data_IF_506544234971
#
_entry.id   IF_506544234971
#
_cell.length_a   1.000
_cell.length_b   1.000
_cell.length_c   1.000
_cell.angle_alpha   90.00
_cell.angle_beta   90.00
_cell.angle_gamma   90.00
#
_symmetry.space_group_name_H-M   'P 1'
#
loop_
_entity.id
_entity.type
_entity.pdbx_description
1 polymer ?
#
# COMPACT_ATOMS: atom_id res chain seq x y z
N UNK A 1 0.03 19.42 -16.08
CA UNK A 1 1.17 18.64 -15.57
C UNK A 1 2.10 19.22 -14.59
N UNK A 2 2.32 19.61 -13.22
CA UNK A 2 3.29 20.36 -12.96
C UNK A 2 4.30 19.02 -13.18
N UNK A 3 5.88 19.09 -12.19
CA UNK A 3 6.92 18.03 -12.09
C UNK A 3 6.14 17.35 -11.27
N UNK A 4 5.84 17.30 -9.92
CA UNK A 4 5.15 16.32 -8.81
C UNK A 4 4.17 15.51 -9.45
N UNK A 5 2.96 16.11 -10.34
CA UNK A 5 2.21 15.26 -11.05
C UNK A 5 2.86 14.29 -12.09
N UNK A 6 3.35 14.87 -12.94
CA UNK A 6 4.17 14.35 -13.98
C UNK A 6 5.40 12.98 -13.07
N UNK A 7 6.03 13.37 -12.01
CA UNK A 7 6.59 11.99 -11.47
C UNK A 7 5.78 11.03 -10.96
N UNK A 8 4.47 11.18 -10.75
CA UNK A 8 3.88 10.21 -9.90
C UNK A 8 3.28 9.43 -10.92
N UNK A 9 2.47 10.44 -12.29
CA UNK A 9 2.22 9.59 -13.48
C UNK A 9 3.27 8.31 -14.16
N UNK A 10 4.89 8.74 -13.85
CA UNK A 10 5.72 8.33 -14.52
C UNK A 10 5.64 6.71 -13.35
N UNK A 11 5.51 6.66 -12.00
CA UNK A 11 5.44 5.59 -11.07
C UNK A 11 4.03 5.04 -11.31
N UNK A 12 2.84 5.52 -11.81
CA UNK A 12 1.73 4.62 -12.06
C UNK A 12 1.72 3.59 -13.05
N UNK A 13 2.85 4.85 -14.78
CA UNK A 13 2.90 3.92 -15.84
C UNK A 13 3.61 2.62 -15.53
N UNK A 14 4.62 3.06 -14.50
CA UNK A 14 4.83 1.36 -14.40
C UNK A 14 4.64 0.42 -13.46
N UNK A 15 3.67 0.71 -13.18
CA UNK A 15 2.63 -0.48 -12.40
C UNK A 15 1.79 -1.40 -13.32
N UNK A 16 2.97 -2.74 -13.43
CA UNK A 16 2.01 -3.90 -14.52
C UNK A 16 0.39 -4.38 -13.37
N UNK A 17 -0.20 -4.27 -14.30
CA UNK A 17 -1.42 -5.02 -13.71
C UNK A 17 -1.75 -6.00 -13.36
N UNK A 18 -2.29 -6.12 -12.45
CA UNK A 18 -2.47 -8.05 -12.10
C UNK A 18 -3.95 -8.03 -13.18
N UNK A 19 -4.89 -7.19 -12.76
CA UNK A 19 -6.35 -7.67 -13.57
C UNK A 19 -6.81 -6.70 -14.43
N UNK A 20 -8.05 -6.95 -14.79
CA UNK A 20 -8.76 -5.71 -15.42
C UNK A 20 -9.47 -4.27 -14.43
N UNK A 21 -9.48 -4.60 -13.18
CA UNK A 21 -10.17 -3.62 -12.08
C UNK A 21 -9.07 -2.98 -11.83
N UNK A 22 -7.57 -3.43 -12.15
CA UNK A 22 -6.31 -2.58 -11.68
C UNK A 22 -5.89 -2.00 -12.93
N UNK A 23 -6.27 -2.33 -14.08
CA UNK A 23 -5.74 -1.58 -15.12
C UNK A 23 -6.84 -0.48 -15.60
N UNK A 24 -7.66 -0.72 -14.86
CA UNK A 24 -8.91 0.12 -15.36
C UNK A 24 -8.48 1.50 -14.02
N UNK A 25 -7.86 1.18 -13.00
CA UNK A 25 -7.48 2.06 -11.93
C UNK A 25 -6.28 3.08 -12.17
N UNK A 26 -5.61 2.71 -13.07
CA UNK A 26 -3.98 2.57 -13.37
C UNK A 26 -4.39 4.13 -14.70
N UNK A 27 -5.63 3.47 -15.89
CA UNK A 27 -6.11 4.14 -16.34
C UNK A 27 -6.84 5.27 -16.36
N UNK A 28 -7.70 5.25 -15.47
CA UNK A 28 -8.16 6.91 -14.33
C UNK A 28 -7.36 7.42 -13.62
N UNK A 29 -6.63 6.65 -12.87
CA UNK A 29 -5.79 7.51 -12.22
C UNK A 29 -4.71 8.47 -13.58
N UNK A 30 -4.34 7.64 -14.43
CA UNK A 30 -3.32 8.39 -15.13
C UNK A 30 -4.56 9.53 -15.85
N UNK A 31 -5.32 9.54 -16.00
CA UNK A 31 -6.53 11.23 -16.81
C UNK A 31 -6.75 11.52 -15.94
N UNK A 32 -6.83 11.16 -14.54
CA UNK A 32 -6.93 12.09 -13.08
C UNK A 32 -5.88 13.08 -12.91
N UNK A 33 -4.59 12.50 -13.11
CA UNK A 33 -3.18 13.07 -12.75
C UNK A 33 -3.13 14.56 -14.14
N UNK A 34 -3.71 13.84 -15.45
CA UNK A 34 -3.88 14.44 -16.70
C UNK A 34 -4.79 16.19 -16.93
N UNK A 35 -5.63 15.69 -15.55
CA UNK A 35 -6.91 16.94 -15.57
C UNK A 35 -6.21 18.17 -14.30
N UNK A 36 -5.56 17.79 -13.52
CA UNK A 36 -5.63 18.84 -12.56
C UNK A 36 -4.40 18.06 -11.74
N UNK A 37 -3.73 18.91 -11.08
CA UNK A 37 -2.29 19.42 -10.70
C UNK A 37 -2.87 19.56 -8.76
N UNK A 38 -3.99 19.15 -8.76
CA UNK A 38 -4.59 19.25 -6.81
C UNK A 38 -4.83 17.64 -6.67
N UNK A 39 -3.62 17.38 -6.02
CA UNK A 39 -3.82 15.83 -6.20
C UNK A 39 -3.35 15.88 -4.47
N UNK A 40 -3.07 16.06 -3.85
CA UNK A 40 -2.78 15.98 -2.43
C UNK A 40 -3.79 16.25 -1.60
N UNK A 41 -3.83 16.13 -0.64
CA UNK A 41 -4.70 16.68 0.47
C UNK A 41 -4.57 17.30 1.33
N UNK A 42 -4.63 18.55 1.05
CA UNK A 42 -4.60 19.76 1.56
C UNK A 42 -5.64 20.29 2.80
N UNK A 43 -6.87 19.92 3.31
CA UNK A 43 -7.57 19.70 4.46
C UNK A 43 -8.22 18.72 4.40
N UNK A 44 -8.11 18.32 5.58
CA UNK A 44 -9.22 16.90 6.14
C UNK A 44 -10.24 17.20 6.10
N UNK A 45 -11.29 16.35 5.91
CA UNK A 45 -11.00 15.22 5.21
C UNK A 45 -11.07 14.31 3.87
N UNK A 46 -11.57 15.64 2.95
CA UNK A 46 -11.67 15.25 1.71
C UNK A 46 -11.70 16.14 0.36
N UNK A 47 -10.79 17.56 1.27
CA UNK A 47 -10.30 18.45 0.04
C UNK A 47 -8.25 18.78 -0.19
N UNK A 48 -8.52 17.74 -1.62
CA UNK A 48 -9.93 17.71 -2.70
C UNK A 48 -10.24 16.60 -2.46
N UNK A 49 -11.81 16.40 -3.04
CA UNK A 49 -12.07 14.94 -2.49
C UNK A 49 -11.70 13.63 -3.51
N UNK A 50 -10.71 13.44 -4.01
CA UNK A 50 -10.06 12.71 -4.29
C UNK A 50 -7.97 13.15 -4.00
N UNK A 51 -7.21 12.17 -3.55
CA UNK A 51 -6.16 12.65 -3.19
C UNK A 51 -5.09 11.25 -3.55
N UNK A 52 -4.02 11.50 -3.14
CA UNK A 52 -2.58 10.50 -3.47
C UNK A 52 -2.90 9.55 -1.47
N UNK A 53 -3.00 8.83 -2.03
CA UNK A 53 -2.33 7.63 -0.10
C UNK A 53 -0.92 6.98 -1.04
N UNK A 54 -0.14 6.55 0.08
CA UNK A 54 0.80 5.59 0.45
C UNK A 54 0.52 4.58 1.07
N UNK A 55 0.04 3.79 0.98
CA UNK A 55 0.06 2.65 1.56
C UNK A 55 1.46 1.82 1.91
N UNK A 56 1.36 0.81 2.90
CA UNK A 56 3.19 0.42 3.62
C UNK A 56 2.40 -0.54 3.75
N UNK A 57 2.53 -1.94 2.97
CA UNK A 57 2.61 -3.52 3.30
C UNK A 57 3.74 -4.14 4.23
N UNK A 58 3.69 -4.45 5.53
CA UNK A 58 4.82 -5.21 5.81
C UNK A 58 4.60 -6.19 5.68
N UNK A 59 5.70 -7.45 5.14
CA UNK A 59 5.47 -8.70 4.63
C UNK A 59 6.81 -9.41 5.09
N UNK A 60 6.74 -10.61 5.30
CA UNK A 60 7.58 -11.63 5.97
C UNK A 60 7.43 -12.55 4.14
N UNK A 61 8.36 -12.40 3.88
CA UNK A 61 8.53 -13.08 2.23
C UNK A 61 8.83 -14.85 3.17
N UNK A 62 9.85 -14.97 4.07
CA UNK A 62 9.90 -16.17 4.35
C UNK A 62 9.17 -16.75 4.90
N UNK A 63 8.47 -15.91 6.35
CA UNK A 63 7.31 -16.69 6.95
C UNK A 63 5.65 -16.84 6.66
N UNK A 64 6.07 -16.39 4.46
CA UNK A 64 4.88 -16.00 3.78
C UNK A 64 3.58 -15.34 4.61
N UNK A 65 3.79 -14.43 5.05
CA UNK A 65 3.00 -13.27 5.56
C UNK A 65 3.05 -11.98 5.72
N UNK A 66 2.10 -10.98 5.98
CA UNK A 66 1.81 -10.14 6.15
C UNK A 66 1.05 -9.23 7.43
N UNK A 67 1.90 -8.58 7.50
CA UNK A 67 0.98 -7.52 8.40
C UNK A 67 -0.02 -6.37 8.44
N UNK A 68 -0.97 -6.49 9.14
CA UNK A 68 -1.93 -5.20 9.39
C UNK A 68 -2.29 -4.81 10.85
N UNK A 69 -3.15 -3.69 10.74
CA UNK A 69 -3.63 -2.74 11.54
C UNK A 69 -4.96 -3.03 11.88
N UNK A 70 -5.80 -3.21 13.06
CA UNK A 70 -7.13 -2.61 12.78
C UNK A 70 -7.46 -1.57 13.10
N UNK A 71 -8.12 -0.68 12.12
CA UNK A 71 -7.90 0.82 12.24
C UNK A 71 -8.88 1.32 12.42
N UNK A 72 -8.81 2.05 13.37
CA UNK A 72 -9.89 2.83 14.49
C UNK A 72 -10.39 3.36 13.80
N UNK A 73 -10.66 4.20 12.78
CA UNK A 73 -12.00 5.15 11.88
C UNK A 73 -12.48 4.32 10.92
N UNK A 74 -11.85 3.86 10.19
CA UNK A 74 -12.55 2.72 9.24
C UNK A 74 -13.19 1.40 9.94
N UNK A 75 -12.82 1.32 11.27
CA UNK A 75 -13.03 -0.57 11.73
C UNK A 75 -12.94 -1.61 10.39
N UNK A 76 -11.32 -1.38 9.74
CA UNK A 76 -11.37 -2.71 8.82
C UNK A 76 -9.81 -3.14 9.22
N UNK A 77 -9.55 -4.72 8.83
CA UNK A 77 -7.78 -4.46 8.76
C UNK A 77 -6.93 -3.64 7.80
N UNK A 78 -6.33 -3.10 7.74
CA UNK A 78 -5.78 -2.30 6.91
C UNK A 78 -4.13 -2.76 7.13
N UNK A 79 -3.36 -2.45 5.75
CA UNK A 79 -1.89 -2.06 6.02
C UNK A 79 -2.09 -0.39 6.79
N UNK A 80 -0.54 -0.35 7.00
CA UNK A 80 -0.29 0.70 7.80
C UNK A 80 -0.06 2.41 6.40
N UNK A 81 -0.47 3.31 6.69
CA UNK A 81 0.17 4.30 5.18
C UNK A 81 -1.01 5.69 5.71
N UNK A 82 -0.59 6.23 5.11
CA UNK A 82 -1.49 7.50 4.90
C UNK A 82 -1.19 8.67 3.57
N UNK A 83 -1.64 9.74 3.41
CA UNK A 83 -1.45 10.60 2.73
C UNK A 83 -0.37 11.63 2.13
N UNK A 84 -0.26 11.29 1.00
CA UNK A 84 0.79 11.87 0.36
C UNK A 84 0.79 13.21 0.95
N UNK A 85 2.11 14.53 1.08
CA UNK A 85 1.95 15.59 1.34
C UNK A 85 2.06 16.68 0.28
N UNK A 86 1.88 17.49 0.03
CA UNK A 86 2.15 18.53 -1.34
C UNK A 86 3.50 18.12 -1.58
N UNK A 87 4.10 17.94 -3.09
CA UNK A 87 5.47 17.68 -3.50
C UNK A 87 6.30 16.97 -2.69
N UNK A 88 5.57 15.94 -1.42
CA UNK A 88 6.24 14.59 -1.14
C UNK A 88 6.62 13.20 -2.26
N UNK A 89 7.38 13.00 -2.67
CA UNK A 89 7.69 11.58 -3.26
C UNK A 89 6.83 10.52 -2.74
N UNK A 90 6.37 9.67 -3.55
CA UNK A 90 4.88 8.53 -2.87
C UNK A 90 6.13 7.60 -1.91
N UNK A 91 7.21 7.09 -2.44
CA UNK A 91 8.14 6.72 -1.29
C UNK A 91 8.60 6.66 -0.33
N UNK A 92 8.90 8.44 -0.39
CA UNK A 92 9.49 9.04 0.82
C UNK A 92 8.45 9.18 1.84
N UNK A 93 6.88 9.27 1.33
CA UNK A 93 5.76 9.11 1.72
C UNK A 93 5.34 8.05 2.81
N UNK A 94 5.75 6.78 1.94
CA UNK A 94 5.72 5.56 2.51
C UNK A 94 6.51 5.19 3.58
N UNK A 95 7.72 5.58 3.28
CA UNK A 95 8.96 5.55 4.56
C UNK A 95 8.70 6.24 5.93
N UNK A 96 8.07 7.61 5.78
CA UNK A 96 7.68 8.52 6.38
C UNK A 96 6.38 7.48 7.60
N UNK A 97 5.51 7.21 6.26
CA UNK A 97 4.49 6.05 7.68
C UNK A 97 4.78 5.68 8.30
N UNK A 98 5.86 4.16 7.47
CA UNK A 98 6.30 3.32 8.24
C UNK A 98 7.31 3.90 9.43
N UNK A 99 7.88 4.93 9.59
CA UNK A 99 8.35 5.12 10.51
C UNK A 99 7.51 5.80 11.66
N UNK A 100 6.51 6.43 11.64
CA UNK A 100 5.61 6.77 12.07
C UNK A 100 4.35 6.05 13.02
N UNK A 101 4.28 5.15 11.63
CA UNK A 101 3.05 4.04 12.14
C UNK A 101 3.54 2.97 12.98
N UNK A 102 4.45 2.14 12.54
CA UNK A 102 5.46 0.81 12.47
C UNK A 102 6.57 1.35 13.22
N UNK A 103 7.11 2.57 13.79
CA UNK A 103 8.40 2.78 14.76
C UNK A 103 9.91 2.15 13.79
N UNK A 104 9.64 1.66 12.76
CA UNK A 104 10.72 0.93 11.87
C UNK A 104 10.98 2.23 10.61
N UNK A 105 12.42 1.78 10.21
CA UNK A 105 13.05 1.75 9.05
C UNK A 105 12.50 1.24 7.72
N UNK A 106 11.82 1.97 6.57
CA UNK A 106 11.54 1.05 5.57
C UNK A 106 12.48 0.82 4.56
N UNK A 107 12.39 -1.01 4.98
CA UNK A 107 13.14 -1.74 4.06
C UNK A 107 12.44 -2.21 2.79
N UNK A 108 12.83 -1.57 2.12
CA UNK A 108 11.71 -1.37 0.24
C UNK A 108 13.09 -2.93 -0.39
N UNK A 109 12.60 -4.27 0.16
CA UNK A 109 13.71 -5.02 -0.43
C UNK A 109 12.83 -6.19 -1.09
N UNK A 110 11.73 -6.20 -0.65
CA UNK A 110 10.58 -7.44 -1.07
C UNK A 110 10.53 -7.43 -2.68
N UNK A 111 10.21 -6.26 -3.56
CA UNK A 111 9.54 -6.30 -4.71
C UNK A 111 10.65 -4.71 -5.46
N UNK A 112 11.53 -4.20 -4.16
CA UNK A 112 11.69 -3.00 -4.40
C UNK A 112 11.53 -1.91 -4.43
N UNK A 113 11.78 -0.80 -4.94
CA UNK A 113 11.36 0.57 -4.81
C UNK A 113 10.15 1.58 -5.55
N UNK A 114 9.96 0.29 -6.71
CA UNK A 114 8.01 0.55 -7.25
C UNK A 114 6.84 0.04 -6.06
N UNK A 115 5.54 0.96 -6.19
CA UNK A 115 4.67 0.47 -5.76
C UNK A 115 4.24 -0.72 -6.44
N UNK A 116 3.88 -2.18 -5.66
CA UNK A 116 3.65 -3.14 -6.34
C UNK A 116 1.83 -3.56 -7.02
N UNK A 117 1.41 -2.46 -6.32
CA UNK A 117 -0.44 -2.28 -6.32
C UNK A 117 -1.33 -0.84 -6.60
N UNK A 118 -1.83 -0.72 -7.38
CA UNK A 118 -2.73 0.66 -6.98
C UNK A 118 -4.39 0.36 -7.18
N UNK A 119 -4.52 1.29 -6.48
CA UNK A 119 -6.01 1.12 -5.97
C UNK A 119 -7.01 2.60 -6.23
N UNK A 120 -8.50 2.62 -6.56
CA UNK A 120 -8.93 3.81 -6.18
C UNK A 120 -10.41 3.41 -5.30
N UNK A 121 -10.26 3.92 -3.87
CA UNK A 121 -11.01 3.49 -2.83
C UNK A 121 -11.87 4.33 -2.20
N UNK A 122 -13.17 4.49 -2.78
CA UNK A 122 -13.83 5.73 -1.96
C UNK A 122 -14.04 4.69 -0.10
N UNK A 123 -13.99 6.06 0.30
CA UNK A 123 -13.52 5.93 1.98
C UNK A 123 -14.89 5.16 2.32
N UNK A 124 -14.80 5.12 3.65
CA UNK A 124 -15.97 4.29 4.72
C UNK A 124 -15.33 5.30 5.82
N UNK A 125 -16.67 4.84 6.75
CA UNK A 125 -16.43 5.04 8.38
C UNK A 125 -16.62 6.56 8.70
N UNK A 126 -15.94 7.33 9.97
CA UNK A 126 -16.47 8.55 10.04
C UNK A 126 -16.09 9.46 9.54
N UNK A 127 -15.19 9.36 8.17
CA UNK A 127 -14.12 10.39 7.45
C UNK A 127 -14.61 9.81 5.96
N UNK A 128 -15.88 9.22 5.66
CA UNK A 128 -16.44 8.69 4.55
C UNK A 128 -16.73 9.33 3.18
N UNK A 129 -16.89 9.35 2.21
CA UNK A 129 -17.22 10.35 0.58
C UNK A 129 -16.06 10.70 0.04
N UNK A 130 -14.80 10.57 0.55
CA UNK A 130 -14.17 11.36 -0.45
C UNK A 130 -13.48 9.86 -1.17
N UNK A 131 -12.19 10.07 -2.28
CA UNK A 131 -11.72 8.79 -2.87
C UNK A 131 -10.00 8.61 -2.51
N UNK A 132 -9.92 7.91 -2.33
CA UNK A 132 -8.43 7.65 -2.41
C UNK A 132 -7.70 6.59 -3.20
N UNK A 133 -6.34 7.38 -3.62
CA UNK A 133 -5.70 6.91 -4.92
C UNK A 133 -4.43 6.10 -4.20
N UNK A 134 -4.51 4.87 -3.77
CA UNK A 134 -3.48 4.36 -3.10
C UNK A 134 -2.40 3.72 -3.84
N UNK A 135 -1.19 3.89 -3.93
CA UNK A 135 -0.05 3.20 -3.91
C UNK A 135 0.39 2.46 -3.32
N UNK A 136 0.45 0.72 -3.24
CA UNK A 136 0.75 0.12 -2.58
C UNK A 136 2.23 -0.74 -2.24
N UNK A 137 3.07 -0.27 -1.47
CA UNK A 137 4.34 -0.02 -1.39
C UNK A 137 4.55 -1.62 -0.22
N UNK A 138 5.59 -2.32 -0.47
CA UNK A 138 6.39 -2.93 0.16
C UNK A 138 7.64 -3.30 0.81
N UNK A 139 7.32 -3.77 2.28
CA UNK A 139 8.68 -3.23 3.38
C UNK A 139 8.72 -4.61 3.56
N UNK A 140 10.13 -5.26 4.52
CA UNK A 140 10.58 -6.60 4.43
C UNK A 140 10.37 -6.60 5.96
N UNK A 141 9.44 -7.47 6.22
CA UNK A 141 8.86 -7.49 8.26
C UNK A 141 9.61 -9.02 8.29
N UNK A 142 9.72 -9.23 9.37
CA UNK A 142 10.02 -10.12 10.55
C UNK A 142 8.74 -10.99 10.94
N UNK A 143 8.38 -12.01 11.27
CA UNK A 143 7.15 -12.35 12.29
C UNK A 143 7.38 -12.61 13.31
N UNK A 144 8.80 -12.86 13.30
CA UNK A 144 9.08 -13.51 14.86
C UNK A 144 9.09 -12.40 15.74
N UNK A 145 9.06 -11.03 15.36
CA UNK A 145 9.40 -9.50 15.73
C UNK A 145 7.91 -9.12 15.89
N UNK A 146 8.01 -8.56 17.45
CA UNK A 146 6.88 -7.55 17.50
C UNK A 146 6.92 -5.78 17.09
N UNK A 147 5.66 -5.51 16.47
CA UNK A 147 5.49 -4.19 15.91
C UNK A 147 4.42 -3.64 16.81
N UNK A 148 4.79 -2.22 16.66
CA UNK A 148 3.97 -1.78 17.62
C UNK A 148 3.34 -0.43 16.67
N UNK A 149 2.07 -0.66 16.17
CA UNK A 149 1.57 0.28 15.85
C UNK A 149 1.06 1.73 16.55
N UNK A 150 0.93 2.81 15.84
CA UNK A 150 0.46 4.44 16.62
C UNK A 150 -0.69 3.89 17.02
N UNK A 151 -1.04 3.88 18.69
CA UNK A 151 -2.53 3.66 19.08
C UNK A 151 -3.42 4.72 18.69
N UNK A 152 -2.93 5.77 18.50
CA UNK A 152 -3.83 6.82 17.61
C UNK A 152 -4.36 6.62 16.26
N UNK A 153 -4.34 5.56 15.76
CA UNK A 153 -4.90 4.82 14.34
C UNK A 153 -5.34 3.58 14.51
N UNK A 154 -4.45 2.92 15.20
CA UNK A 154 -4.77 1.31 15.31
C UNK A 154 -5.18 0.79 16.22
N UNK A 155 -6.25 -0.32 16.83
CA UNK A 155 -6.34 -0.92 18.30
C UNK A 155 -5.55 -2.25 18.03
N UNK A 156 -5.24 -2.64 17.46
CA UNK A 156 -4.02 -3.77 17.25
C UNK A 156 -3.67 -4.06 16.35
N UNK A 157 -2.43 -5.03 15.92
CA UNK A 157 -1.99 -5.40 14.72
C UNK A 157 -1.12 -6.87 14.70
N UNK A 158 -2.21 -7.49 13.98
CA UNK A 158 -1.49 -8.76 13.56
C UNK A 158 -0.90 -9.65 12.79
N UNK A 159 0.08 -10.11 12.22
CA UNK A 159 0.15 -11.68 11.35
C UNK A 159 -0.71 -12.24 10.64
N UNK A 160 -1.00 -12.14 9.22
CA UNK A 160 -1.88 -13.08 8.52
C UNK A 160 -0.79 -14.05 7.44
N UNK A 161 -1.21 -14.48 7.40
CA UNK A 161 -0.27 -15.88 6.25
C UNK A 161 -1.24 -15.52 5.20
N UNK A 162 -0.60 -15.65 4.01
CA UNK A 162 -0.44 -15.05 2.66
C UNK A 162 -1.78 -15.86 1.98
N UNK A 163 -1.51 -17.29 2.24
CA UNK A 163 -2.56 -18.00 1.90
C UNK A 163 -3.90 -18.32 2.09
N UNK A 164 -4.35 -17.47 3.24
CA UNK A 164 -5.43 -18.21 4.16
C UNK A 164 -6.56 -17.00 3.91
N UNK A 165 -6.76 -16.50 2.93
CA UNK A 165 -7.85 -15.24 2.63
C UNK A 165 -8.28 -15.36 4.28
N UNK A 166 -8.45 -15.22 5.37
CA UNK A 166 -9.14 -15.40 6.68
C UNK A 166 -9.04 -14.05 7.09
N UNK A 167 -9.15 -13.15 6.23
CA UNK A 167 -9.01 -11.52 7.36
C UNK A 167 -10.65 -11.15 7.38
N UNK A 168 -11.06 -11.33 8.30
CA UNK A 168 -12.12 -10.90 8.74
C UNK A 168 -11.93 -8.89 8.57
N UNK A 169 -12.84 -8.26 7.58
CA UNK A 169 -13.23 -7.06 7.42
C UNK A 169 -11.94 -6.27 6.55
N UNK A 170 -10.86 -6.87 5.59
CA UNK A 170 -10.19 -6.58 4.47
C UNK A 170 -10.33 -5.03 4.44
N UNK A 171 -9.32 -4.56 3.83
CA UNK A 171 -9.70 -3.46 2.69
C UNK A 171 -10.34 -4.53 1.28
N UNK A 172 -11.20 -3.82 0.78
CA UNK A 172 -12.17 -4.55 -0.33
C UNK A 172 -11.27 -4.82 -1.18
N UNK A 173 -9.92 -4.24 -1.76
CA UNK A 173 -8.94 -5.06 -2.11
C UNK A 173 -8.16 -6.02 -1.99
N UNK A 174 -8.07 -6.10 -0.77
CA UNK A 174 -6.76 -6.67 -0.18
C UNK A 174 -6.62 -8.25 -0.85
N UNK A 175 -7.55 -9.19 -1.17
CA UNK A 175 -7.81 -10.38 -1.78
C UNK A 175 -7.12 -10.09 -2.69
N UNK A 176 -7.55 -9.02 -3.46
CA UNK A 176 -6.68 -9.08 -5.21
C UNK A 176 -5.26 -8.63 -4.85
N UNK A 177 -5.19 -7.91 -4.06
CA UNK A 177 -3.40 -7.29 -3.88
C UNK A 177 -2.43 -8.67 -3.42
N UNK A 178 -3.70 -9.58 -2.29
CA UNK A 178 -2.76 -10.80 -1.54
C UNK A 178 -2.17 -11.44 -3.01
N UNK A 179 -3.23 -12.32 -3.82
CA UNK A 179 -2.94 -12.77 -5.02
C UNK A 179 -1.89 -12.21 -6.21
N UNK A 180 -1.72 -10.64 -6.13
CA UNK A 180 -0.73 -10.43 -6.96
C UNK A 180 0.69 -10.51 -6.09
N UNK A 181 0.61 -10.22 -4.63
CA UNK A 181 1.41 -10.49 -3.78
C UNK A 181 2.65 -11.55 -4.06
N UNK A 182 1.42 -12.95 -4.19
CA UNK A 182 1.81 -14.15 -4.43
C UNK A 182 2.50 -14.41 -5.96
N UNK A 183 2.05 -14.12 -6.51
CA UNK A 183 2.78 -13.84 -7.76
C UNK A 183 4.06 -13.32 -8.01
N UNK A 184 4.11 -12.11 -7.46
CA UNK A 184 5.25 -11.41 -7.33
C UNK A 184 6.67 -12.39 -6.58
N UNK A 185 6.30 -12.82 -5.22
CA UNK A 185 7.09 -13.38 -4.19
C UNK A 185 7.43 -14.82 -5.06
N UNK A 186 6.78 -15.67 -6.02
CA UNK A 186 7.23 -16.94 -6.72
C UNK A 186 8.06 -16.32 -7.56
N UNK A 187 7.63 -14.99 -8.61
CA UNK A 187 8.55 -14.70 -9.53
C UNK A 187 10.15 -13.99 -9.08
N UNK A 188 10.41 -14.17 -8.15
CA UNK A 188 11.61 -13.62 -7.06
C UNK A 188 12.38 -14.08 -7.42
N UNK A 189 13.60 -13.71 -7.98
CA UNK A 189 15.28 -15.14 -7.70
C UNK A 189 15.50 -15.85 -6.68
N UNK A 190 15.12 -15.12 -5.48
CA UNK A 190 15.86 -15.35 -3.98
C UNK A 190 15.64 -17.03 -3.49
N UNK A 191 14.27 -17.38 -3.79
CA UNK A 191 14.18 -19.23 -3.15
C UNK A 191 14.75 -20.35 -4.06
N UNK A 192 14.99 -19.90 -5.45
CA UNK A 192 16.20 -21.14 -6.31
C UNK A 192 17.28 -21.76 -5.47
N UNK A 193 17.46 -21.19 -3.91
CA UNK A 193 18.88 -21.80 -3.65
C UNK A 193 19.33 -22.95 -2.38
N UNK A 194 17.68 -23.04 -1.83
CA UNK A 194 17.63 -24.54 -0.89
C UNK A 194 17.62 -25.74 -1.01
N UNK A 195 17.28 -25.80 -2.52
CA UNK A 195 16.76 -27.10 -2.80
C UNK A 195 17.71 -27.97 -4.08
N UNK A 196 18.98 -27.57 -4.65
CA UNK A 196 19.51 -28.41 -4.97
C UNK A 196 21.55 -28.28 -4.86
N UNK A 197 21.82 -29.17 -4.17
CA UNK A 197 23.10 -29.40 -3.63
C UNK A 197 22.99 -31.27 -3.85
N UNK A 198 23.68 -32.08 -5.33
CA UNK A 198 23.31 -33.49 -5.51
C UNK A 198 24.28 -34.39 -3.76
#
# INVERSE_FOLDING_TARGET
MNPATAVIAEIVRAITPFDALERQHIAETLAWLESTDDVFRRVKPDTPPRHLVSYVVLVDPEGHAVFLGRHLLADLWLPTGGHIAPGEHPLDAAGREAAEELGIPAEFTVTGTEPLFLTMTTTVGTHSGHQDVSLWYLIRGDRSREYALDPREFSEGRWWDIDTFAIPDPDPHFPRFLAKLESALHASPTQRRAGDVP
#
